data_IF_618088921093
#
_entry.id   IF_618088921093
#
_cell.length_a   1.000
_cell.length_b   1.000
_cell.length_c   1.000
_cell.angle_alpha   90.00
_cell.angle_beta   90.00
_cell.angle_gamma   90.00
#
_symmetry.space_group_name_H-M   'P 1'
#
loop_
_entity.id
_entity.type
_entity.pdbx_description
1 polymer ?
#
# COMPACT_ATOMS: atom_id res chain seq x y z
N UNK A 1 -6.48 -2.98 14.83
CA UNK A 1 -6.42 -1.18 13.30
C UNK A 1 -6.43 -0.24 14.32
N UNK A 2 -7.22 0.24 15.08
CA UNK A 2 -7.45 1.16 16.01
C UNK A 2 -6.43 1.46 16.83
N UNK A 3 -5.75 0.73 17.61
CA UNK A 3 -4.25 0.76 18.81
C UNK A 3 -3.25 1.24 17.99
N UNK A 4 -3.13 0.47 16.63
CA UNK A 4 -1.88 1.09 15.61
C UNK A 4 -2.32 2.34 15.10
N UNK A 5 -3.42 2.05 14.88
CA UNK A 5 -3.85 4.12 14.35
C UNK A 5 -3.39 5.10 15.29
N UNK A 6 -3.74 4.44 16.65
CA UNK A 6 -3.95 5.33 17.49
C UNK A 6 -2.07 6.19 17.85
N UNK A 7 -1.43 4.83 18.13
CA UNK A 7 0.02 5.05 18.44
C UNK A 7 0.50 5.83 16.93
N UNK A 8 0.39 5.54 16.19
CA UNK A 8 0.71 6.29 14.92
C UNK A 8 0.47 8.11 14.84
N UNK A 9 -0.93 8.18 15.37
CA UNK A 9 -1.46 9.82 15.68
C UNK A 9 -0.78 10.42 16.79
N UNK A 10 0.06 9.21 17.65
CA UNK A 10 0.79 9.79 19.51
C UNK A 10 2.42 9.90 18.90
N UNK A 11 2.76 9.29 17.48
CA UNK A 11 3.73 9.89 16.66
C UNK A 11 3.90 11.15 16.16
N UNK A 12 3.04 11.32 15.50
CA UNK A 12 2.46 12.70 14.72
C UNK A 12 2.25 13.38 15.66
N UNK A 13 1.17 13.22 16.49
CA UNK A 13 1.67 14.48 17.52
C UNK A 13 2.67 15.20 18.28
N UNK A 14 4.13 14.20 17.99
CA UNK A 14 5.00 14.93 18.39
C UNK A 14 5.95 15.84 17.56
N UNK A 15 5.00 16.24 16.25
CA UNK A 15 6.10 16.66 14.96
C UNK A 15 4.86 17.34 14.19
N UNK A 16 5.11 18.81 14.46
CA UNK A 16 4.01 19.90 13.44
C UNK A 16 4.23 19.08 11.92
N UNK A 17 4.86 18.91 11.13
CA UNK A 17 5.14 18.91 9.75
C UNK A 17 5.05 17.53 9.47
N UNK A 18 4.84 16.02 10.55
CA UNK A 18 4.13 14.84 9.78
C UNK A 18 2.85 14.81 10.39
N UNK A 19 1.99 14.32 9.49
CA UNK A 19 0.79 14.59 8.62
C UNK A 19 0.88 12.49 8.77
N UNK A 20 -0.74 12.30 9.65
CA UNK A 20 -0.59 11.07 9.37
C UNK A 20 -2.34 10.63 7.88
N UNK A 21 -2.37 10.34 7.23
CA UNK A 21 -3.25 10.32 6.59
C UNK A 21 -3.52 8.89 6.07
N UNK A 22 -5.17 8.12 6.72
CA UNK A 22 -5.61 7.37 7.46
C UNK A 22 -7.55 7.61 6.78
N UNK A 23 -7.39 7.95 5.57
CA UNK A 23 -9.42 8.37 5.77
C UNK A 23 -9.27 9.80 5.84
N UNK A 24 -7.81 10.54 6.13
CA UNK A 24 -8.07 11.93 6.10
C UNK A 24 -7.40 12.81 4.98
N UNK A 25 -7.53 14.02 5.23
CA UNK A 25 -6.65 14.84 4.14
C UNK A 25 -5.96 16.16 5.10
N UNK A 26 -5.09 16.83 4.30
CA UNK A 26 -4.48 17.72 4.56
C UNK A 26 -4.27 19.25 3.84
N UNK A 27 -3.82 20.52 3.98
CA UNK A 27 -3.52 21.29 3.09
C UNK A 27 -2.18 22.12 3.14
N UNK A 28 -1.33 21.46 2.35
CA UNK A 28 0.13 21.75 2.77
C UNK A 28 0.65 22.61 1.66
N UNK A 29 1.26 23.60 1.56
CA UNK A 29 1.90 24.42 -0.07
C UNK A 29 0.97 25.04 -0.92
N UNK A 30 -0.62 24.80 -0.46
CA UNK A 30 -1.80 24.84 -1.49
C UNK A 30 -2.07 23.75 -1.92
N UNK A 31 -2.10 22.93 -1.45
CA UNK A 31 -1.88 21.60 -1.83
C UNK A 31 -2.74 20.73 -1.18
N UNK A 32 -3.89 19.89 -1.66
CA UNK A 32 -5.04 19.42 -0.62
C UNK A 32 -4.44 17.73 -0.37
N UNK A 33 -3.96 16.97 -0.21
CA UNK A 33 -3.73 15.78 0.20
C UNK A 33 -4.19 15.02 0.72
N UNK A 34 -5.08 14.13 -0.22
CA UNK A 34 -5.92 12.86 0.59
C UNK A 34 -5.41 11.47 0.96
N UNK A 35 -5.28 10.73 1.81
CA UNK A 35 -4.67 9.69 1.84
C UNK A 35 -5.83 8.51 2.19
N UNK A 36 -5.81 7.22 2.18
CA UNK A 36 -6.30 5.91 2.90
C UNK A 36 -5.16 5.03 2.83
N UNK A 37 -5.51 3.82 2.72
CA UNK A 37 -4.73 2.06 2.51
C UNK A 37 -5.31 1.96 1.10
N UNK A 38 -6.91 2.38 0.66
CA UNK A 38 -7.39 1.70 -0.43
C UNK A 38 -7.51 0.37 -0.27
N UNK A 39 -8.14 -0.08 0.40
CA UNK A 39 -8.32 -1.87 0.41
C UNK A 39 -9.12 -2.19 -0.78
N UNK A 40 -8.78 -3.24 -1.50
CA UNK A 40 -9.09 -2.94 -3.22
C UNK A 40 -10.56 -3.56 -2.93
N UNK A 41 -10.98 -3.67 -4.20
CA UNK A 41 -12.72 -4.33 -4.54
C UNK A 41 -12.02 -5.65 -4.40
N UNK A 42 -13.22 -6.08 -3.55
CA UNK A 42 -13.54 -7.70 -3.10
C UNK A 42 -14.25 -8.56 -4.28
N UNK A 43 -14.47 -9.49 -5.11
CA UNK A 43 -15.02 -9.78 -5.73
C UNK A 43 -16.53 -9.95 -5.39
N UNK A 44 -17.20 -9.85 -6.35
CA UNK A 44 -18.47 -10.11 -5.90
C UNK A 44 -19.03 -11.53 -6.89
N UNK A 45 -19.93 -11.99 -6.28
CA UNK A 45 -20.59 -12.51 -7.60
C UNK A 45 -19.37 -13.78 -7.94
N UNK A 46 -18.73 -14.45 -7.58
CA UNK A 46 -17.95 -15.38 -7.59
C UNK A 46 -16.88 -15.79 -6.32
N UNK A 47 -17.86 -17.00 -5.80
CA UNK A 47 -17.88 -17.49 -4.61
C UNK A 47 -16.52 -18.37 -4.41
N UNK A 48 -16.00 -18.91 -5.84
CA UNK A 48 -15.04 -19.95 -5.64
C UNK A 48 -13.41 -18.90 -5.67
N UNK A 49 -13.54 -17.49 -6.82
CA UNK A 49 -12.72 -16.54 -6.60
C UNK A 49 -12.60 -16.05 -5.20
N UNK A 50 -13.33 -15.52 -4.29
CA UNK A 50 -13.46 -15.22 -2.84
C UNK A 50 -12.72 -15.89 -2.19
N UNK A 51 -13.12 -17.58 -2.24
CA UNK A 51 -12.23 -18.14 -1.53
C UNK A 51 -11.09 -18.61 -1.52
N UNK A 52 -10.89 -19.00 -3.32
CA UNK A 52 -9.25 -18.57 -3.57
C UNK A 52 -8.07 -17.46 -2.66
N UNK A 53 -8.83 -15.82 -2.92
CA UNK A 53 -7.76 -14.87 -2.73
C UNK A 53 -8.31 -14.95 -1.23
N UNK A 54 -9.80 -15.40 -0.39
CA UNK A 54 -9.01 -15.37 1.18
C UNK A 54 -8.05 -16.57 1.72
N UNK A 55 -7.64 -17.53 0.80
CA UNK A 55 -6.82 -18.63 1.29
C UNK A 55 -5.26 -17.81 0.68
N UNK A 56 -5.11 -17.41 -0.62
CA UNK A 56 -3.99 -16.82 -0.78
C UNK A 56 -3.81 -15.18 -0.09
N UNK A 57 -4.34 -14.28 0.67
CA UNK A 57 -4.12 -13.07 1.21
C UNK A 57 -3.21 -13.29 2.74
N UNK A 58 -2.39 -12.88 3.03
CA UNK A 58 -2.02 -13.11 4.56
C UNK A 58 -2.91 -12.33 5.43
N UNK A 59 -3.67 -11.04 4.70
CA UNK A 59 -4.54 -9.92 5.67
C UNK A 59 -5.65 -11.41 6.42
N UNK A 60 -6.23 -12.28 5.94
CA UNK A 60 -7.43 -13.17 6.87
C UNK A 60 -6.99 -14.05 7.56
N UNK A 61 -4.80 -14.31 7.80
CA UNK A 61 -4.33 -15.24 8.54
C UNK A 61 -3.49 -14.68 9.88
N UNK A 62 -3.10 -13.37 9.56
CA UNK A 62 -2.12 -12.57 10.18
C UNK A 62 -3.20 -11.07 10.90
N UNK A 63 -3.48 -11.08 9.98
CA UNK A 63 -4.54 -9.47 11.17
C UNK A 63 -5.49 -9.89 11.82
N UNK A 64 -5.60 -9.47 12.88
CA UNK A 64 -6.92 -9.16 14.26
C UNK A 64 -7.38 -7.94 14.60
N UNK A 65 -8.34 -7.93 14.33
CA UNK A 65 -9.24 -6.86 14.85
C UNK A 65 -10.03 -7.06 16.30
N UNK A 66 -10.09 -5.62 17.10
CA UNK A 66 -11.10 -6.10 18.29
C UNK A 66 -12.47 -6.59 17.78
N UNK A 67 -13.30 -7.46 18.37
CA UNK A 67 -14.38 -7.84 18.29
C UNK A 67 -15.18 -7.33 18.44
N UNK A 68 -15.91 -6.46 17.33
CA UNK A 68 -16.94 -5.09 17.23
C UNK A 68 -18.82 -5.71 17.08
N UNK A 69 -18.91 -6.74 17.87
CA UNK A 69 -20.35 -7.38 17.50
C UNK A 69 -20.79 -8.06 16.41
N UNK A 70 -19.79 -8.00 15.47
CA UNK A 70 -19.93 -8.18 14.28
C UNK A 70 -19.62 -9.78 14.42
N UNK A 71 -20.49 -10.86 12.86
CA UNK A 71 -20.67 -12.07 13.41
C UNK A 71 -19.57 -12.56 11.97
N UNK A 72 -18.95 -13.36 12.16
CA UNK A 72 -17.52 -14.09 11.38
C UNK A 72 -16.43 -13.94 12.05
N UNK A 73 -15.50 -14.97 11.80
CA UNK A 73 -13.84 -14.59 12.20
C UNK A 73 -14.12 -15.58 13.40
N UNK A 74 -12.85 -16.61 13.45
CA UNK A 74 -12.68 -16.96 14.71
C UNK A 74 -12.11 -16.39 15.49
N UNK A 75 -12.50 -16.54 16.96
CA UNK A 75 -11.76 -15.77 18.12
C UNK A 75 -13.74 -14.35 18.44
N UNK A 76 -14.84 -15.62 18.89
CA UNK A 76 -16.08 -14.92 19.48
C UNK A 76 -15.85 -14.83 21.30
N UNK A 77 -16.36 -13.78 21.96
CA UNK A 77 -17.38 -14.03 22.84
C UNK A 77 -17.44 -13.06 24.12
N UNK A 78 -16.30 -11.77 24.42
CA UNK A 78 -15.90 -11.49 25.55
C UNK A 78 -15.66 -12.04 26.92
N UNK A 79 -14.37 -12.94 26.96
CA UNK A 79 -13.75 -13.62 27.88
C UNK A 79 -14.49 -12.39 29.69
N UNK A 80 -14.67 -12.94 30.25
CA UNK A 80 -14.29 -12.27 31.96
C UNK A 80 -14.60 -11.02 31.82
N UNK A 81 -15.92 -9.90 30.93
CA UNK A 81 -15.54 -8.87 30.44
C UNK A 81 -14.77 -7.98 29.54
N UNK A 82 -13.89 -8.75 28.92
CA UNK A 82 -13.06 -8.48 27.99
C UNK A 82 -13.06 -8.68 26.55
N UNK A 83 -13.02 -7.49 26.13
CA UNK A 83 -13.12 -7.97 24.48
C UNK A 83 -12.13 -8.66 24.37
N UNK A 84 -12.46 -9.84 23.15
CA UNK A 84 -11.11 -10.06 22.15
C UNK A 84 -10.88 -9.77 20.55
N UNK A 85 -9.62 -9.83 20.77
CA UNK A 85 -9.46 -10.29 18.95
C UNK A 85 -10.21 -10.88 17.97
N UNK A 86 -10.42 -10.69 17.11
CA UNK A 86 -10.71 -11.85 16.44
C UNK A 86 -9.80 -11.92 14.65
N UNK A 87 -9.49 -13.00 13.60
CA UNK A 87 -9.32 -12.92 12.66
C UNK A 87 -10.17 -11.73 11.86
N UNK A 88 -9.38 -11.23 10.69
CA UNK A 88 -9.92 -10.56 9.72
C UNK A 88 -10.41 -11.22 8.57
N UNK A 89 -11.91 -10.86 8.23
CA UNK A 89 -13.04 -11.55 7.26
C UNK A 89 -13.12 -10.78 6.21
N UNK A 90 -13.29 -11.11 5.29
CA UNK A 90 -13.84 -10.73 3.61
C UNK A 90 -14.72 -9.82 4.25
N UNK A 91 -15.91 -9.60 4.78
CA UNK A 91 -16.70 -8.12 4.69
C UNK A 91 -16.05 -7.31 5.70
N UNK A 92 -15.05 -7.28 6.36
CA UNK A 92 -13.70 -6.36 6.88
C UNK A 92 -13.33 -6.15 5.80
N UNK A 93 -12.84 -6.44 4.58
CA UNK A 93 -12.07 -5.88 3.60
C UNK A 93 -13.28 -5.05 3.03
N UNK A 94 -14.77 -5.71 2.47
CA UNK A 94 -15.23 -4.91 1.71
C UNK A 94 -15.85 -3.77 2.42
N UNK A 95 -16.13 -3.67 3.29
CA UNK A 95 -16.45 -2.37 4.18
C UNK A 95 -15.26 -1.37 4.50
N UNK A 96 -14.09 -1.71 4.50
CA UNK A 96 -12.60 -0.66 4.68
C UNK A 96 -12.43 -0.33 2.86
N UNK A 97 -13.07 -1.27 2.23
CA UNK A 97 -12.82 -0.64 0.51
C UNK A 97 -13.77 -0.10 0.48
N UNK A 98 -15.40 0.61 0.76
CA UNK A 98 -16.29 0.78 0.83
C UNK A 98 -15.65 2.51 1.51
N UNK A 99 -15.50 2.27 3.14
CA UNK A 99 -14.82 3.18 3.26
C UNK A 99 -14.33 4.43 2.88
N UNK A 100 -13.10 3.56 2.13
CA UNK A 100 -11.98 4.38 1.43
C UNK A 100 -12.41 5.10 0.15
N UNK A 101 -13.72 4.16 -0.28
CA UNK A 101 -14.21 4.77 -1.94
C UNK A 101 -14.95 5.72 -1.44
N UNK A 102 -15.43 6.13 -0.09
CA UNK A 102 -16.67 6.60 0.31
C UNK A 102 -15.73 7.85 0.37
N UNK A 103 -14.53 8.15 0.93
CA UNK A 103 -13.78 8.89 1.76
C UNK A 103 -13.05 10.07 0.45
N UNK A 104 -12.54 9.13 -0.72
CA UNK A 104 -12.15 9.64 -1.60
C UNK A 104 -13.23 9.98 -2.82
N UNK A 105 -14.38 9.36 -2.65
CA UNK A 105 -15.46 10.56 -3.26
C UNK A 105 -15.96 11.75 -2.92
N UNK A 106 -15.67 11.89 -1.45
CA UNK A 106 -16.13 13.35 -0.63
C UNK A 106 -15.08 13.87 -0.91
N UNK A 107 -13.98 13.70 -0.71
CA UNK A 107 -12.56 14.63 -0.67
C UNK A 107 -12.09 15.35 -2.35
N UNK A 108 -13.04 14.31 -3.28
CA UNK A 108 -13.07 14.71 -4.51
C UNK A 108 -13.88 15.77 -4.68
N UNK A 109 -15.38 15.21 -3.97
CA UNK A 109 -16.00 16.46 -3.69
C UNK A 109 -16.03 18.28 -4.05
N UNK A 110 -15.62 17.64 -2.56
CA UNK A 110 -14.50 19.37 -2.14
C UNK A 110 -13.93 19.57 -2.75
N UNK A 111 -12.87 19.24 -3.62
CA UNK A 111 -12.21 19.49 -4.26
C UNK A 111 -12.86 20.45 -5.86
N UNK A 112 -14.03 20.06 -5.69
CA UNK A 112 -14.33 20.07 -6.82
C UNK A 112 -15.01 21.72 -6.59
N UNK A 113 -15.59 21.91 -5.02
CA UNK A 113 -15.92 22.91 -5.10
C UNK A 113 -14.83 24.21 -4.91
N UNK A 114 -13.58 23.62 -4.50
CA UNK A 114 -12.73 24.47 -4.26
C UNK A 114 -11.41 24.26 -6.00
N UNK A 115 -11.97 24.51 -6.91
CA UNK A 115 -10.79 24.39 -8.08
C UNK A 115 -9.66 24.85 -8.02
N UNK A 116 -9.13 25.84 -7.28
CA UNK A 116 -7.97 26.87 -7.15
C UNK A 116 -7.16 25.70 -6.49
N UNK A 117 -7.57 24.85 -5.15
CA UNK A 117 -6.37 24.11 -4.46
C UNK A 117 -6.32 22.42 -5.53
N UNK A 118 -5.37 22.37 -5.85
CA UNK A 118 -5.41 20.63 -6.32
C UNK A 118 -5.18 19.92 -5.54
N UNK A 119 -5.89 18.38 -6.08
CA UNK A 119 -5.86 17.71 -5.16
C UNK A 119 -4.87 16.37 -5.88
N UNK A 120 -4.06 15.94 -4.66
CA UNK A 120 -3.16 14.85 -4.69
C UNK A 120 -4.15 13.63 -3.84
N UNK A 121 -4.08 12.79 -4.62
CA UNK A 121 -4.42 10.97 -4.15
C UNK A 121 -3.16 10.45 -3.57
N UNK A 122 -3.41 10.08 -2.13
CA UNK A 122 -2.05 8.96 -1.86
C UNK A 122 -2.44 7.89 -1.62
N UNK A 123 -2.42 6.42 -2.03
CA UNK A 123 -3.03 5.31 -1.80
C UNK A 123 -2.30 3.82 -1.80
N UNK A 124 -2.39 2.73 -0.77
CA UNK A 124 -1.26 1.64 -0.60
C UNK A 124 -1.78 1.35 -2.36
N UNK A 125 -2.90 0.91 -2.53
CA UNK A 125 -3.05 0.02 -3.67
C UNK A 125 -3.55 1.13 -5.06
N UNK A 126 -3.65 0.55 -5.61
CA UNK A 126 -3.39 0.83 -7.48
C UNK A 126 -5.14 1.05 -7.60
N UNK A 127 -4.86 2.14 -7.98
CA UNK A 127 -6.37 2.73 -8.15
C UNK A 127 -7.06 2.22 -9.72
N UNK A 128 -6.13 1.68 -10.62
CA UNK A 128 -6.55 0.68 -11.61
C UNK A 128 -5.90 -0.64 -11.59
N UNK A 129 -6.51 -1.12 -12.66
CA UNK A 129 -5.56 -2.12 -13.13
C UNK A 129 -4.71 -1.87 -14.67
N UNK A 130 -5.19 -1.00 -15.13
CA UNK A 130 -4.47 -0.15 -16.37
C UNK A 130 -2.88 0.25 -16.26
N UNK A 131 -1.58 -0.44 -16.65
CA UNK A 131 -0.65 0.07 -16.59
C UNK A 131 -0.44 0.32 -15.37
N UNK A 132 -0.83 -0.62 -13.85
CA UNK A 132 -0.17 -0.33 -12.52
C UNK A 132 0.18 -1.65 -12.29
N UNK A 133 0.04 -2.52 -12.32
CA UNK A 133 0.02 -4.16 -12.21
C UNK A 133 1.08 -5.13 -12.52
N UNK A 134 1.57 -5.79 -12.08
CA UNK A 134 2.51 -6.47 -13.19
C UNK A 134 1.99 -7.36 -14.45
N UNK A 135 2.71 -7.43 -15.29
CA UNK A 135 2.59 -8.10 -16.82
C UNK A 135 1.78 -9.57 -16.22
N UNK A 136 2.53 -9.58 -15.56
CA UNK A 136 2.67 -11.57 -14.53
C UNK A 136 1.17 -11.73 -13.65
N UNK A 137 0.19 -10.81 -13.29
CA UNK A 137 -0.50 -11.07 -12.83
C UNK A 137 -1.76 -10.81 -13.37
N UNK A 138 -2.21 -12.33 -13.43
CA UNK A 138 -3.37 -13.16 -14.47
C UNK A 138 -4.47 -13.40 -13.21
N UNK A 139 -5.81 -13.56 -13.72
CA UNK A 139 -6.82 -13.93 -13.15
C UNK A 139 -7.23 -13.06 -11.78
N UNK A 140 -7.95 -13.69 -11.07
CA UNK A 140 -8.96 -12.92 -9.94
C UNK A 140 -7.70 -12.33 -9.09
N UNK A 141 -6.77 -12.64 -9.34
CA UNK A 141 -5.77 -12.28 -8.03
C UNK A 141 -4.83 -10.55 -8.66
N UNK A 142 -5.53 -10.41 -9.36
CA UNK A 142 -5.15 -8.55 -9.97
C UNK A 142 -6.01 -7.86 -8.94
N UNK A 143 -7.27 -7.97 -8.13
CA UNK A 143 -8.06 -7.71 -7.33
C UNK A 143 -7.45 -7.81 -5.63
N UNK A 144 -6.52 -8.55 -5.63
CA UNK A 144 -5.41 -7.59 -4.27
C UNK A 144 -4.42 -7.18 -4.36
N UNK A 145 -4.42 -6.38 -5.72
CA UNK A 145 -3.68 -5.07 -6.06
C UNK A 145 -4.23 -3.56 -6.47
N UNK A 146 -5.25 -4.00 -7.06
CA UNK A 146 -5.62 -3.14 -7.87
C UNK A 146 -7.27 -2.93 -7.89
N UNK A 147 -7.62 -1.77 -8.05
CA UNK A 147 -9.52 -1.62 -8.05
C UNK A 147 -9.81 -0.94 -9.35
N UNK A 148 -11.31 -0.51 -9.62
CA UNK A 148 -11.48 -0.26 -11.07
C UNK A 148 -11.79 1.31 -10.35
N UNK A 149 -11.26 2.08 -10.08
CA UNK A 149 -11.63 3.67 -9.77
C UNK A 149 -11.46 4.39 -10.87
N UNK A 150 -11.27 4.26 -11.96
CA UNK A 150 -11.18 4.97 -13.37
C UNK A 150 -12.06 6.15 -13.64
N UNK A 151 -13.06 6.06 -13.10
CA UNK A 151 -14.72 7.15 -12.58
C UNK A 151 -13.92 8.31 -11.77
N UNK A 152 -12.98 8.10 -10.75
CA UNK A 152 -12.45 8.94 -9.78
C UNK A 152 -11.56 9.89 -10.42
N UNK A 153 -10.48 9.40 -12.00
CA UNK A 153 -9.65 10.44 -12.43
C UNK A 153 -10.66 11.71 -12.91
N UNK A 154 -9.21 12.49 -13.41
CA UNK A 154 -9.67 13.93 -13.93
C UNK A 154 -10.17 15.13 -12.69
N UNK A 155 -10.60 15.69 -13.14
CA UNK A 155 -11.14 16.77 -12.42
C UNK A 155 -10.30 17.71 -11.38
N UNK A 156 -10.57 17.62 -10.20
CA UNK A 156 -9.44 18.34 -9.44
C UNK A 156 -8.20 16.94 -8.94
N UNK A 157 -8.07 16.13 -9.23
CA UNK A 157 -7.45 15.29 -9.10
C UNK A 157 -6.08 15.11 -10.33
N UNK A 158 -5.25 16.09 -9.81
CA UNK A 158 -3.88 16.33 -10.70
C UNK A 158 -2.93 14.54 -10.39
N UNK A 159 -2.77 14.18 -9.48
CA UNK A 159 -1.61 13.39 -9.39
C UNK A 159 -2.11 12.30 -7.96
N UNK A 160 -2.46 10.44 -8.58
CA UNK A 160 -2.56 9.92 -8.13
C UNK A 160 -1.45 9.19 -7.15
N UNK A 161 -0.51 8.67 -6.32
CA UNK A 161 0.19 8.27 -5.98
C UNK A 161 -0.45 7.12 -5.27
N UNK A 162 0.92 5.75 -5.83
CA UNK A 162 0.51 4.45 -5.20
C UNK A 162 1.49 3.61 -5.08
N UNK A 163 1.43 2.55 -4.35
CA UNK A 163 2.08 1.64 -4.11
C UNK A 163 1.24 -0.02 -3.99
N UNK A 164 1.97 -1.09 -3.43
CA UNK A 164 1.83 -2.20 -3.31
C UNK A 164 1.72 -3.30 -4.86
N UNK A 165 1.96 -2.63 -6.13
CA UNK A 165 1.50 -3.99 -7.06
C UNK A 165 3.57 -3.93 -7.38
N UNK A 166 4.54 -3.14 -6.65
CA UNK A 166 5.55 -3.76 -6.98
C UNK A 166 6.46 -3.60 -8.23
N UNK A 167 5.69 -1.88 -8.67
CA UNK A 167 5.90 -1.85 -10.29
C UNK A 167 6.12 -0.55 -9.89
N UNK A 168 7.02 0.48 -10.77
CA UNK A 168 6.57 1.55 -11.70
C UNK A 168 6.15 2.06 -12.32
N UNK A 169 5.28 3.05 -12.06
CA UNK A 169 4.47 3.74 -13.39
C UNK A 169 4.53 5.32 -13.21
N UNK A 170 4.54 5.34 -14.04
CA UNK A 170 4.47 7.15 -14.33
C UNK A 170 3.52 7.68 -16.04
N UNK A 171 2.29 7.38 -15.76
CA UNK A 171 1.32 8.23 -16.80
C UNK A 171 -0.08 8.59 -16.58
N UNK A 172 -0.36 9.27 -17.28
CA UNK A 172 -1.62 10.35 -17.15
C UNK A 172 -2.88 9.28 -17.91
N UNK A 173 -3.78 9.46 -16.87
CA UNK A 173 -4.81 8.92 -17.13
C UNK A 173 -5.97 9.62 -17.06
N UNK A 174 -6.77 10.05 -18.25
CA UNK A 174 -8.21 11.39 -18.14
C UNK A 174 -7.85 12.42 -17.42
N UNK A 175 -6.37 12.80 -17.51
CA UNK A 175 -5.89 14.16 -16.86
C UNK A 175 -5.13 14.01 -14.98
N UNK A 176 -5.94 13.00 -15.02
CA UNK A 176 -4.75 12.58 -13.53
C UNK A 176 -3.68 12.09 -14.06
N UNK A 177 -2.56 12.37 -13.42
CA UNK A 177 -0.86 11.36 -13.56
C UNK A 177 -1.33 10.68 -12.20
N UNK A 178 -1.00 9.20 -12.64
CA UNK A 178 -0.71 8.13 -11.63
C UNK A 178 0.90 7.81 -11.71
N UNK A 179 0.89 7.87 -10.50
CA UNK A 179 2.42 7.70 -10.25
C UNK A 179 2.63 6.68 -9.13
N UNK A 180 4.04 5.65 -9.26
CA UNK A 180 4.17 4.63 -8.46
C UNK A 180 6.22 4.54 -8.88
N UNK A 181 6.94 5.08 -7.79
CA UNK A 181 8.02 4.72 -7.57
C UNK A 181 8.54 3.54 -6.85
N UNK A 182 8.50 2.14 -7.21
CA UNK A 182 8.76 0.89 -6.29
C UNK A 182 9.60 0.40 -6.35
N UNK A 183 10.40 -0.19 -5.44
CA UNK A 183 11.81 -0.45 -5.51
C UNK A 183 11.45 -2.41 -6.29
N UNK A 184 10.46 -3.07 -6.06
CA UNK A 184 10.15 -4.14 -6.45
C UNK A 184 10.27 -5.29 -5.43
N UNK A 185 10.48 -6.91 -5.75
CA UNK A 185 10.62 -7.82 -4.54
C UNK A 185 11.97 -8.10 -4.56
N UNK A 186 12.64 -7.75 -3.37
CA UNK A 186 14.33 -8.25 -2.76
C UNK A 186 14.13 -9.36 -2.05
N UNK A 187 14.26 -10.66 -2.40
CA UNK A 187 13.93 -11.59 -1.38
C UNK A 187 15.47 -12.29 -1.00
N UNK A 188 16.16 -12.03 0.11
CA UNK A 188 17.39 -12.34 0.17
C UNK A 188 16.93 -14.12 1.13
N UNK A 189 16.23 -14.46 0.59
CA UNK A 189 16.15 -16.38 1.27
C UNK A 189 16.29 -17.24 0.34
N UNK A 190 17.57 -17.26 0.41
CA UNK A 190 18.20 -18.67 0.05
C UNK A 190 17.20 -19.56 0.04
N UNK A 191 16.77 -20.24 -1.31
CA UNK A 191 16.10 -21.41 -1.02
C UNK A 191 14.91 -20.70 -2.09
N UNK A 192 14.01 -19.82 -2.30
CA UNK A 192 13.18 -19.69 -3.38
C UNK A 192 13.40 -18.98 -3.75
N UNK A 193 13.98 -19.32 -5.35
CA UNK A 193 14.46 -18.96 -6.87
C UNK A 193 13.13 -18.17 -7.08
N UNK A 194 12.80 -16.83 -6.74
CA UNK A 194 12.28 -15.86 -7.26
C UNK A 194 13.57 -15.12 -7.31
N UNK A 195 14.46 -14.74 -8.19
CA UNK A 195 14.93 -13.48 -8.73
C UNK A 195 14.70 -12.71 -8.20
N UNK A 196 15.56 -11.60 -7.72
CA UNK A 196 15.45 -10.46 -6.96
C UNK A 196 15.24 -9.26 -8.45
N UNK A 197 13.71 -8.85 -8.49
CA UNK A 197 13.23 -8.50 -9.86
C UNK A 197 13.30 -6.92 -8.94
N UNK A 198 14.20 -6.26 -9.21
CA UNK A 198 14.30 -4.83 -8.86
C UNK A 198 13.09 -4.34 -10.10
N UNK A 199 12.49 -3.24 -10.07
CA UNK A 199 11.50 -2.44 -11.08
C UNK A 199 13.17 -1.87 -11.73
N UNK A 200 13.13 -2.48 -13.23
CA UNK A 200 13.95 -1.82 -14.15
C UNK A 200 13.85 0.21 -14.07
N UNK A 201 12.57 0.17 -13.95
CA UNK A 201 12.22 1.86 -13.99
C UNK A 201 11.91 2.77 -12.48
N UNK A 202 12.32 1.92 -11.18
CA UNK A 202 12.64 2.30 -10.31
C UNK A 202 13.75 3.58 -10.26
N UNK A 203 13.68 4.77 -9.57
CA UNK A 203 14.52 5.90 -9.71
C UNK A 203 14.69 6.57 -8.32
N UNK A 204 16.19 6.44 -8.74
CA UNK A 204 16.66 6.98 -7.15
C UNK A 204 16.20 8.43 -6.63
N UNK A 205 16.30 9.41 -7.87
CA UNK A 205 15.36 10.14 -7.90
C UNK A 205 14.29 11.10 -7.24
N UNK A 206 13.75 9.92 -6.89
CA UNK A 206 12.31 9.77 -5.83
C UNK A 206 12.41 9.60 -4.32
N UNK A 207 13.44 9.17 -4.11
CA UNK A 207 14.49 8.64 -2.32
C UNK A 207 14.40 9.58 -1.70
N UNK A 208 13.89 9.79 -0.79
CA UNK A 208 14.12 10.88 0.30
C UNK A 208 14.87 9.69 1.46
N UNK A 209 15.91 10.05 1.60
CA UNK A 209 16.93 9.64 2.78
C UNK A 209 16.76 10.22 3.97
N UNK A 210 15.63 9.79 5.15
CA UNK A 210 15.60 10.18 6.28
C UNK A 210 16.92 10.52 7.53
N UNK A 211 17.86 9.30 6.97
CA UNK A 211 18.86 8.90 7.99
C UNK A 211 20.57 9.08 7.06
N UNK A 212 20.49 10.37 6.19
CA UNK A 212 21.67 10.56 5.37
C UNK A 212 22.89 9.59 5.97
N UNK A 213 23.19 8.65 5.49
CA UNK A 213 24.36 8.07 5.42
C UNK A 213 24.92 7.95 4.67
N UNK A 214 26.43 8.29 4.30
CA UNK A 214 26.56 8.21 2.45
C UNK A 214 27.28 6.89 2.37
N UNK A 215 27.74 5.86 3.37
CA UNK A 215 27.91 4.81 3.01
C UNK A 215 26.78 3.68 2.96
N UNK A 216 25.64 3.87 2.97
CA UNK A 216 24.43 2.84 3.07
C UNK A 216 23.84 2.68 1.95
N UNK A 217 23.94 3.82 0.63
CA UNK A 217 24.00 4.30 -0.34
C UNK A 217 24.85 3.50 -1.54
N UNK A 218 26.17 3.35 -0.72
CA UNK A 218 26.84 2.06 -1.46
C UNK A 218 26.78 0.71 -1.04
N UNK A 219 26.30 0.61 -0.33
CA UNK A 219 25.34 -1.18 -0.09
C UNK A 219 24.59 -1.59 -1.60
N UNK A 220 23.42 -0.47 -1.87
CA UNK A 220 22.79 -0.24 -2.93
C UNK A 220 23.26 -0.48 -4.24
N UNK A 221 24.52 0.46 -4.11
CA UNK A 221 25.38 0.35 -5.61
C UNK A 221 26.06 -1.07 -5.86
N UNK A 222 26.39 -1.65 -4.67
CA UNK A 222 27.32 -2.39 -4.69
C UNK A 222 27.27 -4.14 -4.93
N UNK A 223 26.10 -4.22 -3.93
CA UNK A 223 25.57 -5.44 -4.97
C UNK A 223 24.74 -5.45 -6.54
N UNK A 224 24.73 -4.31 -7.28
CA UNK A 224 24.21 -3.87 -8.72
C UNK A 224 25.56 -3.91 -9.36
N UNK A 225 26.76 -3.79 -9.40
CA UNK A 225 28.15 -4.15 -9.86
C UNK A 225 28.34 -5.21 -10.01
N UNK A 226 28.13 -6.02 -9.17
CA UNK A 226 29.03 -7.59 -9.29
C UNK A 226 28.46 -8.50 -10.33
N UNK A 227 27.30 -8.16 -11.33
CA UNK A 227 27.05 -9.60 -11.98
C UNK A 227 27.67 -8.80 -13.50
N UNK A 228 29.08 -8.58 -13.57
CA UNK A 228 29.79 -8.67 -14.50
C UNK A 228 31.70 -9.24 -14.64
N UNK A 229 31.50 -10.68 -14.72
CA UNK A 229 32.62 -11.57 -14.30
C UNK A 229 33.58 -11.64 -13.48
N UNK A 230 33.15 -12.99 -12.83
CA UNK A 230 34.36 -14.18 -12.38
C UNK A 230 35.04 -13.58 -11.16
N UNK A 231 34.63 -14.81 -10.26
CA UNK A 231 35.87 -15.42 -9.32
C UNK A 231 35.43 -14.59 -7.66
N UNK A 232 35.28 -15.34 -6.73
CA UNK A 232 35.92 -15.44 -5.30
C UNK A 232 35.12 -15.19 -4.23
N UNK A 233 34.85 -16.21 -3.25
CA UNK A 233 34.07 -16.22 -2.13
C UNK A 233 34.58 -15.34 -1.27
N UNK A 234 33.58 -14.15 -0.28
CA UNK A 234 33.45 -14.07 0.93
C UNK A 234 32.18 -14.28 1.73
N UNK A 235 32.08 -14.62 2.47
CA UNK A 235 30.44 -15.37 3.52
C UNK A 235 30.66 -13.57 4.16
N UNK A 236 29.14 -12.87 4.37
CA UNK A 236 28.77 -12.17 5.75
C UNK A 236 28.15 -12.45 6.23
N UNK A 237 29.22 -12.49 7.54
CA UNK A 237 28.90 -13.11 9.02
C UNK A 237 27.74 -12.53 9.62
N UNK A 238 26.87 -13.54 10.24
CA UNK A 238 25.51 -13.49 11.19
C UNK A 238 25.63 -12.55 12.52
N UNK A 239 24.73 -10.89 12.19
CA UNK A 239 24.84 -10.43 13.74
C UNK A 239 24.06 -11.37 14.57
N UNK A 240 24.18 -11.96 15.57
CA UNK A 240 23.79 -12.67 16.79
C UNK A 240 22.48 -11.83 17.40
N UNK A 241 21.96 -12.92 18.41
CA UNK A 241 20.73 -12.29 19.25
C UNK A 241 20.95 -11.76 20.86
N UNK A 242 20.90 -10.78 21.40
CA UNK A 242 21.30 -10.66 22.56
C UNK A 242 19.34 -10.18 22.75
#
# INVERSE_FOLDING_TARGET
MEEVDQRVEDICAKRKNLHFLNERSVVVGGIRWAGCTLWTQFPEGDEELASQLQYMANDFRKIKKWWDGTEGGEGKEVVNGVRQKRLFVVDDWKNLHHRHRNFLENEIKLAQEEPEIPLVILTHHAPTFIHTIQKGEKGGHKCLSASNLEKMFGGPVKVWAFGHTHRTSDQVQLGTRLVSNQFGYCTTRAGYGRNDIIDKDFSEDFVVDIDFDPERIRMYRRGWEGHGSDDEEEGCAGYGRN
#
